data_IF_797850090304
#
_entry.id   IF_797850090304
#
_cell.length_a   1.000
_cell.length_b   1.000
_cell.length_c   1.000
_cell.angle_alpha   90.00
_cell.angle_beta   90.00
_cell.angle_gamma   90.00
#
_symmetry.space_group_name_H-M   'P 1'
#
loop_
_entity.id
_entity.type
_entity.pdbx_description
1 polymer ?
#
# COMPACT_ATOMS: atom_id res chain seq x y z
N UNK A 1 -4.04 18.76 -9.08
CA UNK A 1 -2.93 17.75 -8.03
C UNK A 1 -2.58 18.18 -6.91
N UNK A 2 -2.57 17.97 -5.63
CA UNK A 2 -2.17 18.49 -4.87
C UNK A 2 -0.61 17.30 -4.19
N UNK A 3 0.38 17.74 -3.68
CA UNK A 3 1.07 16.95 -3.17
C UNK A 3 1.57 17.36 -1.83
N UNK A 4 1.54 15.95 -1.17
CA UNK A 4 2.09 16.19 0.10
C UNK A 4 3.26 15.43 0.37
N UNK A 5 4.27 15.81 0.92
CA UNK A 5 5.84 15.02 1.29
C UNK A 5 5.69 15.16 2.76
N UNK A 6 5.61 13.71 3.11
CA UNK A 6 5.37 12.75 4.79
C UNK A 6 6.93 13.37 4.69
N UNK A 7 7.09 13.78 6.01
CA UNK A 7 8.89 12.94 6.34
C UNK A 7 9.18 11.46 6.61
N UNK A 8 10.58 10.51 6.46
CA UNK A 8 10.26 9.46 6.70
C UNK A 8 10.42 9.23 8.18
N UNK A 9 9.22 8.43 8.66
CA UNK A 9 8.61 8.31 9.82
C UNK A 9 8.96 7.26 10.45
N UNK A 10 8.92 6.27 11.48
CA UNK A 10 9.01 4.92 11.76
C UNK A 10 7.44 5.37 12.96
N UNK A 11 6.87 5.99 12.80
CA UNK A 11 5.50 6.21 12.95
C UNK A 11 4.35 5.03 12.98
N UNK A 12 3.42 4.15 13.55
CA UNK A 12 2.93 3.11 12.81
C UNK A 12 1.61 3.82 12.22
N UNK A 13 1.02 5.40 12.48
CA UNK A 13 0.00 5.69 11.90
C UNK A 13 0.35 7.25 10.50
N UNK A 14 0.05 7.20 9.51
CA UNK A 14 0.08 7.93 8.93
C UNK A 14 -0.56 9.53 8.91
N UNK A 15 -0.12 10.73 9.34
CA UNK A 15 -0.95 11.97 9.04
C UNK A 15 -1.70 12.05 8.18
N UNK A 16 -2.48 11.61 8.05
CA UNK A 16 -3.73 11.47 6.35
C UNK A 16 -4.76 11.14 7.18
N UNK A 17 -6.07 11.85 6.49
CA UNK A 17 -7.33 11.76 7.18
C UNK A 17 -7.86 10.27 6.55
N UNK A 18 -8.80 9.96 7.41
CA UNK A 18 -9.60 8.47 7.41
C UNK A 18 -10.68 8.65 6.24
N UNK A 19 -10.51 7.74 5.35
CA UNK A 19 -11.18 7.11 4.17
C UNK A 19 -11.83 8.44 2.91
N UNK A 20 -10.73 9.26 2.74
CA UNK A 20 -10.16 10.06 1.38
C UNK A 20 -9.63 9.72 0.66
N UNK A 21 -9.28 9.15 0.77
CA UNK A 21 -7.98 8.69 -1.03
C UNK A 21 -9.03 7.47 -1.83
N UNK A 22 -9.58 7.49 -2.91
CA UNK A 22 -9.59 6.66 -4.02
C UNK A 22 -8.53 6.06 -4.68
N UNK A 23 -7.24 6.05 -4.83
CA UNK A 23 -6.45 5.31 -4.81
C UNK A 23 -5.14 5.64 -3.81
N UNK A 24 -4.91 4.50 -3.24
CA UNK A 24 -3.30 4.12 -2.81
C UNK A 24 -2.37 3.61 -3.23
N UNK A 25 -1.16 4.17 -3.28
CA UNK A 25 0.05 3.39 -4.08
C UNK A 25 1.54 2.98 -3.36
N UNK A 26 1.43 1.71 -3.32
CA UNK A 26 2.84 1.62 -2.49
C UNK A 26 3.98 0.91 -3.26
N UNK A 27 5.16 1.76 -3.07
CA UNK A 27 6.08 1.25 -4.22
C UNK A 27 7.76 1.10 -3.27
N UNK A 28 8.07 -0.08 -3.64
CA UNK A 28 9.08 -0.44 -2.75
C UNK A 28 9.43 0.06 -1.11
N UNK A 29 8.44 -0.32 -0.29
CA UNK A 29 8.33 -0.04 1.06
C UNK A 29 7.01 -1.25 1.31
N UNK A 30 7.46 -1.54 2.90
CA UNK A 30 6.70 -2.09 3.99
C UNK A 30 5.24 -1.38 4.10
N UNK A 31 4.13 -1.67 4.20
CA UNK A 31 2.77 -1.07 4.46
C UNK A 31 1.92 -1.89 5.69
N UNK A 32 1.56 -0.90 6.35
CA UNK A 32 0.20 -1.40 7.05
C UNK A 32 -1.09 -1.45 6.82
N UNK A 33 -1.65 -2.78 6.63
CA UNK A 33 -2.59 -2.91 5.69
C UNK A 33 -3.67 -1.97 6.60
N UNK A 34 -4.14 -2.00 7.91
CA UNK A 34 -4.85 -1.23 8.90
C UNK A 34 -4.50 0.28 8.31
N UNK A 35 -3.66 0.81 8.44
CA UNK A 35 -3.68 2.12 7.46
C UNK A 35 -3.46 2.18 5.97
N UNK A 36 -3.60 1.52 5.32
CA UNK A 36 -3.75 1.63 4.06
C UNK A 36 -5.24 1.15 3.83
N UNK A 37 -5.99 0.63 4.42
CA UNK A 37 -7.54 0.26 4.97
C UNK A 37 -8.30 1.70 5.43
N UNK A 38 -7.49 2.36 6.47
CA UNK A 38 -8.13 3.36 7.08
C UNK A 38 -8.22 4.62 6.27
N UNK A 39 -7.28 4.86 5.57
CA UNK A 39 -7.14 6.03 4.60
C UNK A 39 -7.74 6.09 3.25
N UNK A 40 -7.97 4.63 2.93
CA UNK A 40 -9.41 4.14 1.77
C UNK A 40 -10.64 4.78 2.09
N UNK A 41 -11.25 5.54 1.11
CA UNK A 41 -12.52 5.75 0.62
C UNK A 41 -13.13 4.50 0.30
N UNK A 42 -14.50 3.80 0.39
CA UNK A 42 -15.63 3.67 0.53
C UNK A 42 -15.31 3.10 -1.08
N UNK A 43 -14.82 2.01 -1.19
CA UNK A 43 -14.59 1.49 -2.44
C UNK A 43 -13.36 1.92 -3.70
N UNK A 44 -12.33 2.15 -2.53
CA UNK A 44 -11.16 2.70 -2.84
C UNK A 44 -10.22 1.15 -3.47
N UNK A 45 -9.21 1.88 -3.96
CA UNK A 45 -8.28 0.75 -4.61
C UNK A 45 -6.98 1.19 -4.08
N UNK A 46 -6.46 -0.13 -3.41
CA UNK A 46 -4.66 0.07 -3.46
C UNK A 46 -4.03 -1.08 -4.54
N UNK A 47 -2.96 -0.41 -4.82
CA UNK A 47 -1.85 -0.89 -5.72
C UNK A 47 -0.57 -0.83 -5.27
N UNK A 48 0.59 -1.75 -5.10
CA UNK A 48 1.17 -2.04 -4.79
C UNK A 48 2.46 -3.16 -5.63
N UNK A 49 3.46 -2.38 -5.58
CA UNK A 49 4.71 -2.91 -6.78
C UNK A 49 5.45 -2.95 -5.39
N UNK A 50 6.16 -4.49 -5.06
CA UNK A 50 6.75 -4.80 -4.36
C UNK A 50 7.48 -6.04 -5.04
N UNK A 51 9.31 -5.75 -4.66
CA UNK A 51 10.26 -6.41 -5.27
C UNK A 51 10.15 -7.56 -4.39
N UNK A 52 10.17 -8.99 -5.09
CA UNK A 52 10.39 -10.12 -4.52
C UNK A 52 11.57 -10.35 -4.06
N UNK A 53 12.05 -11.32 -2.96
CA UNK A 53 12.95 -11.72 -3.01
C UNK A 53 13.92 -11.96 -3.95
N UNK A 54 13.26 -12.63 -4.98
CA UNK A 54 13.95 -12.82 -6.30
C UNK A 54 13.80 -11.91 -7.63
N UNK A 55 14.31 -11.40 -7.52
CA UNK A 55 14.91 -10.52 -8.37
C UNK A 55 13.68 -9.56 -9.25
N UNK A 56 13.56 -8.53 -9.17
CA UNK A 56 13.27 -7.73 -10.03
C UNK A 56 12.31 -7.70 -11.29
N UNK A 57 11.36 -8.61 -11.48
CA UNK A 57 11.09 -8.71 -12.40
C UNK A 57 9.15 -8.62 -12.88
N UNK A 58 8.37 -8.24 -11.59
CA UNK A 58 6.75 -7.84 -11.63
C UNK A 58 6.59 -6.94 -11.71
N UNK A 59 5.66 -6.68 -12.59
CA UNK A 59 4.89 -5.03 -12.11
C UNK A 59 3.53 -5.89 -11.85
N UNK A 60 2.72 -5.98 -11.02
CA UNK A 60 1.58 -6.09 -10.49
C UNK A 60 0.49 -5.03 -10.87
N UNK A 61 -0.22 -5.35 -11.77
CA UNK A 61 -1.50 -4.34 -11.61
C UNK A 61 -2.61 -5.54 -11.74
N UNK A 62 -3.04 -4.74 -10.30
CA UNK A 62 -4.77 -5.52 -10.03
C UNK A 62 -5.60 -4.71 -9.94
N UNK A 63 -6.97 -5.23 -10.68
CA UNK A 63 -8.33 -4.68 -10.36
C UNK A 63 -8.74 -5.75 -9.69
N UNK A 64 -8.94 -5.36 -8.30
CA UNK A 64 -9.78 -6.61 -7.17
C UNK A 64 -8.34 -7.30 -6.54
N UNK A 65 -8.21 -6.60 -5.77
CA UNK A 65 -7.59 -7.81 -4.47
C UNK A 65 -6.57 -8.83 -4.65
N UNK A 66 -5.51 -8.11 -4.98
CA UNK A 66 -4.34 -9.45 -4.71
C UNK A 66 -3.93 -9.28 -2.91
N UNK A 67 -4.59 -10.44 -2.26
CA UNK A 67 -3.62 -10.60 -0.76
C UNK A 67 -2.52 -11.38 -1.29
N UNK A 68 -1.22 -10.60 -0.88
CA UNK A 68 -0.85 -11.49 -0.97
C UNK A 68 -0.45 -12.32 0.80
N UNK A 69 -1.25 -12.83 1.00
CA UNK A 69 -0.72 -12.91 2.12
C UNK A 69 -0.20 -14.97 1.73
N UNK A 70 1.19 -14.90 1.73
CA UNK A 70 2.06 -16.38 1.33
C UNK A 70 2.54 -16.37 2.59
N UNK A 71 1.29 -17.16 3.53
CA UNK A 71 1.63 -17.83 4.64
C UNK A 71 2.69 -19.09 3.70
N UNK A 72 3.79 -19.34 3.74
CA UNK A 72 4.61 -20.72 3.85
C UNK A 72 5.94 -20.58 4.65
N UNK A 73 6.22 -20.41 5.80
CA UNK A 73 7.51 -21.00 6.47
C UNK A 73 6.83 -22.51 6.75
N UNK A 74 8.16 -23.61 6.80
CA UNK A 74 7.64 -24.80 7.18
C UNK A 74 7.75 -24.64 8.46
#
# INVERSE_FOLDING_TARGET
MRVHALPPDDATRLPLPDATFAVVLDRHEAYDPAEVSRVLAPGGGFLTQQVGSADGTRLNVAPRFILSARRDTP
#
